data_IF_801915629322
#
_entry.id   IF_801915629322
#
_cell.length_a   1.000
_cell.length_b   1.000
_cell.length_c   1.000
_cell.angle_alpha   90.00
_cell.angle_beta   90.00
_cell.angle_gamma   90.00
#
_symmetry.space_group_name_H-M   'P 1'
#
loop_
_entity.id
_entity.type
_entity.pdbx_description
1 polymer ?
#
# COMPACT_ATOMS: atom_id res chain seq x y z
N UNK A 1 3.64 31.20 11.86
CA UNK A 1 4.93 30.04 11.89
C UNK A 1 4.39 29.27 13.15
N UNK A 2 4.23 27.62 12.45
CA UNK A 2 3.66 26.83 14.02
C UNK A 2 4.70 26.88 15.08
N UNK A 3 5.10 27.75 16.06
CA UNK A 3 6.11 27.80 17.26
C UNK A 3 5.51 26.65 18.22
N UNK A 4 6.47 25.84 18.78
CA UNK A 4 6.51 24.63 19.44
C UNK A 4 5.77 23.67 19.02
N UNK A 5 5.23 23.19 17.78
CA UNK A 5 4.85 21.77 16.93
C UNK A 5 5.73 21.37 16.14
N UNK A 6 6.06 20.27 16.49
CA UNK A 6 7.38 19.02 15.80
C UNK A 6 6.82 18.92 14.36
N UNK A 7 7.53 18.86 13.64
CA UNK A 7 6.82 18.34 12.14
C UNK A 7 5.98 17.41 12.19
N UNK A 8 6.16 16.35 13.02
CA UNK A 8 5.56 15.37 12.88
C UNK A 8 4.13 15.92 13.34
N UNK A 9 3.58 16.71 14.05
CA UNK A 9 2.55 17.06 14.77
C UNK A 9 1.83 17.97 13.73
N UNK A 10 2.64 18.96 12.64
CA UNK A 10 1.80 19.27 11.32
C UNK A 10 1.24 18.19 10.40
N UNK A 11 2.90 17.20 10.18
CA UNK A 11 1.94 16.28 9.42
C UNK A 11 0.28 15.61 10.05
N UNK A 12 0.29 15.55 11.18
CA UNK A 12 -1.00 14.66 11.75
C UNK A 12 -1.98 15.77 12.05
N UNK A 13 -2.13 17.27 11.60
CA UNK A 13 -2.52 18.20 11.94
C UNK A 13 -3.64 18.27 10.48
N UNK A 14 -3.28 17.40 9.31
CA UNK A 14 -3.67 17.69 8.60
C UNK A 14 -4.68 16.70 7.89
N UNK A 15 -4.46 15.56 9.13
CA UNK A 15 -5.31 13.93 9.20
C UNK A 15 -7.12 14.87 9.41
N UNK A 16 -7.82 14.56 8.69
CA UNK A 16 -9.64 14.47 8.61
C UNK A 16 -10.18 13.87 9.98
N UNK A 17 -9.66 14.77 11.00
CA UNK A 17 -10.51 14.01 12.88
C UNK A 17 -11.38 12.89 12.61
N UNK A 18 -12.50 14.12 12.26
CA UNK A 18 -13.75 13.58 11.84
C UNK A 18 -14.02 12.16 11.16
N UNK A 19 -13.55 12.24 9.68
CA UNK A 19 -13.65 11.10 9.20
C UNK A 19 -12.40 9.70 9.74
N UNK A 20 -11.50 10.06 10.19
CA UNK A 20 -10.60 8.64 11.00
C UNK A 20 -12.08 8.58 12.96
N UNK A 21 -13.11 9.70 13.53
CA UNK A 21 -13.77 8.82 14.51
C UNK A 21 -14.68 8.21 13.65
N UNK A 22 -15.61 8.87 12.77
CA UNK A 22 -16.21 7.94 11.81
C UNK A 22 -16.51 6.44 11.45
N UNK A 23 -14.66 5.89 11.21
CA UNK A 23 -14.15 5.00 10.91
C UNK A 23 -13.89 4.29 12.40
N UNK A 24 -13.24 4.60 13.37
CA UNK A 24 -13.47 4.21 14.66
C UNK A 24 -14.70 3.60 15.31
N UNK A 25 -16.03 4.90 14.88
CA UNK A 25 -17.17 4.65 15.56
C UNK A 25 -18.07 2.80 14.77
N UNK A 26 -17.37 3.31 13.73
CA UNK A 26 -18.70 2.13 12.65
C UNK A 26 -17.79 0.72 13.46
N UNK A 27 -16.68 0.73 13.65
CA UNK A 27 -15.89 -1.04 13.78
C UNK A 27 -15.88 -0.66 15.76
N UNK A 28 -16.57 0.06 16.06
CA UNK A 28 -16.64 0.03 18.15
C UNK A 28 -15.23 0.02 18.58
N UNK A 29 -14.52 0.75 17.70
CA UNK A 29 -12.55 0.63 18.02
C UNK A 29 -12.16 1.23 19.44
N UNK A 30 -12.95 1.95 19.56
CA UNK A 30 -12.59 2.66 21.52
C UNK A 30 -13.59 1.90 22.29
N UNK A 31 -14.15 0.87 22.04
CA UNK A 31 -14.97 -0.08 22.70
C UNK A 31 -14.47 -1.02 24.19
N UNK A 32 -14.56 -0.45 25.06
CA UNK A 32 -13.58 -1.33 26.23
C UNK A 32 -12.28 0.03 26.44
N UNK A 33 -11.76 0.97 25.45
CA UNK A 33 -10.24 1.73 25.83
C UNK A 33 -10.77 2.79 26.81
N UNK A 34 -9.76 2.69 28.24
CA UNK A 34 -9.53 2.94 29.22
C UNK A 34 -8.92 4.40 28.42
N UNK A 35 -7.36 4.24 28.28
CA UNK A 35 -6.04 5.07 28.61
C UNK A 35 -5.62 5.09 27.26
N UNK A 36 -5.71 4.01 26.28
CA UNK A 36 -5.24 4.19 24.99
C UNK A 36 -6.33 4.01 24.09
N UNK A 37 -6.72 5.12 22.85
CA UNK A 37 -7.72 5.09 21.99
C UNK A 37 -7.02 5.07 20.66
N UNK A 38 -7.91 4.53 19.84
CA UNK A 38 -7.47 3.93 18.37
C UNK A 38 -6.94 5.23 18.10
N UNK A 39 -7.11 6.84 18.01
CA UNK A 39 -6.06 7.78 18.10
C UNK A 39 -4.82 7.87 18.49
N UNK A 40 -4.78 7.18 19.75
CA UNK A 40 -3.22 7.14 20.38
C UNK A 40 -2.21 5.98 19.40
N UNK A 41 -3.02 5.52 19.15
CA UNK A 41 -2.76 3.72 18.19
C UNK A 41 -2.10 4.27 17.36
N UNK A 42 -2.78 5.01 15.98
CA UNK A 42 -2.43 5.80 14.64
C UNK A 42 -1.24 6.66 14.79
N UNK A 43 -1.28 7.50 16.10
CA UNK A 43 -0.54 8.42 16.27
C UNK A 43 0.75 7.63 16.58
N UNK A 44 1.18 7.02 17.69
CA UNK A 44 1.77 6.47 17.68
C UNK A 44 2.60 5.10 16.90
N UNK A 45 2.25 4.68 15.94
CA UNK A 45 2.36 3.49 14.56
C UNK A 45 2.87 4.47 13.51
N UNK A 46 2.40 5.76 13.06
CA UNK A 46 2.56 6.81 12.68
C UNK A 46 4.23 7.52 12.52
N UNK A 47 4.37 7.66 14.10
CA UNK A 47 5.33 8.12 13.96
C UNK A 47 6.15 7.32 14.48
N UNK A 48 6.11 6.03 14.67
CA UNK A 48 6.87 4.70 13.95
C UNK A 48 7.44 4.56 13.23
N UNK A 49 6.34 4.39 12.34
CA UNK A 49 6.68 4.36 10.66
C UNK A 49 7.40 6.02 10.15
N UNK A 50 7.29 6.51 10.49
CA UNK A 50 8.13 8.47 9.79
C UNK A 50 9.33 8.35 10.30
N UNK A 51 9.89 7.72 11.35
CA UNK A 51 11.01 7.80 11.90
C UNK A 51 11.74 6.43 12.15
N UNK A 52 11.53 5.29 11.26
CA UNK A 52 11.79 3.79 11.06
C UNK A 52 12.06 3.13 12.17
N UNK A 53 10.90 3.20 12.89
CA UNK A 53 11.32 2.29 14.51
C UNK A 53 11.07 0.38 13.54
N UNK A 54 11.70 -0.69 14.31
CA UNK A 54 11.93 -1.59 13.33
C UNK A 54 10.95 -2.52 14.61
N UNK A 55 10.47 -2.36 15.75
CA UNK A 55 9.85 -3.61 16.64
C UNK A 55 9.46 -2.53 17.86
N UNK A 56 8.33 -3.12 18.23
CA UNK A 56 7.58 -2.30 19.43
C UNK A 56 8.56 -2.03 20.98
N UNK A 57 9.18 -2.76 20.96
CA UNK A 57 10.33 -2.81 21.92
C UNK A 57 10.85 -1.26 21.26
N UNK A 58 11.35 -1.34 19.98
CA UNK A 58 12.20 0.03 19.75
C UNK A 58 10.97 1.26 19.58
N UNK A 59 9.86 1.19 19.67
CA UNK A 59 8.82 2.41 19.49
C UNK A 59 8.89 2.71 21.04
N UNK A 60 8.57 1.80 22.04
CA UNK A 60 8.69 1.99 23.84
C UNK A 60 9.96 2.28 24.06
N UNK A 61 11.08 2.20 23.83
CA UNK A 61 12.52 2.63 23.95
C UNK A 61 12.46 3.98 23.79
N UNK A 62 12.38 4.50 22.42
CA UNK A 62 12.17 5.72 21.46
C UNK A 62 11.06 7.12 22.48
N UNK A 63 9.96 6.08 22.75
CA UNK A 63 8.79 6.92 22.90
C UNK A 63 8.98 7.34 24.73
N UNK A 64 9.93 5.77 25.24
CA UNK A 64 10.33 6.35 26.55
C UNK A 64 11.16 7.67 26.35
N UNK A 65 12.47 7.50 25.80
CA UNK A 65 13.19 8.51 25.47
C UNK A 65 13.05 9.94 25.49
N UNK A 66 11.81 10.24 24.28
CA UNK A 66 11.61 10.97 24.39
C UNK A 66 10.10 11.81 25.13
N UNK A 67 9.56 11.26 25.94
CA UNK A 67 8.95 11.33 27.00
C UNK A 67 8.44 12.87 27.58
N UNK A 68 9.21 13.60 27.77
CA UNK A 68 8.98 14.99 27.94
C UNK A 68 9.23 16.35 26.58
N UNK A 69 8.83 15.78 25.43
CA UNK A 69 8.57 15.96 23.76
C UNK A 69 7.20 15.15 22.79
N UNK A 70 7.00 14.66 23.84
CA UNK A 70 5.94 13.51 23.24
C UNK A 70 4.56 14.49 23.54
N UNK A 71 4.75 15.10 24.42
CA UNK A 71 3.12 16.28 24.18
C UNK A 71 3.48 17.05 22.77
N UNK A 72 4.21 17.58 22.40
CA UNK A 72 4.57 18.36 21.04
C UNK A 72 4.26 17.11 20.05
N UNK A 73 4.16 15.75 20.06
CA UNK A 73 4.01 15.08 18.82
C UNK A 73 2.17 14.72 18.77
N UNK A 74 1.71 15.06 20.05
CA UNK A 74 0.33 15.01 20.30
C UNK A 74 -0.12 13.35 21.12
N UNK A 75 0.96 13.01 21.38
CA UNK A 75 1.40 11.62 22.22
C UNK A 75 1.02 12.06 23.45
N UNK A 76 0.02 11.54 24.23
CA UNK A 76 0.08 12.03 25.86
C UNK A 76 1.01 11.41 26.58
N UNK A 77 1.83 10.35 26.36
CA UNK A 77 2.57 8.92 27.42
C UNK A 77 3.19 8.53 26.40
N UNK A 78 4.76 7.56 26.95
CA UNK A 78 5.22 6.85 26.47
C UNK A 78 4.75 5.57 26.62
N UNK A 79 4.11 4.77 26.02
CA UNK A 79 3.16 3.92 25.46
C UNK A 79 3.73 2.31 25.40
N UNK A 80 3.57 1.32 26.77
CA UNK A 80 4.71 0.56 26.82
C UNK A 80 3.74 -0.32 25.76
N UNK A 81 5.12 -1.31 25.24
CA UNK A 81 4.97 -2.50 24.38
C UNK A 81 3.64 -3.31 24.04
N UNK A 82 3.75 -3.64 25.43
CA UNK A 82 2.66 -4.47 25.78
C UNK A 82 1.06 -3.89 25.43
N UNK A 83 1.12 -2.96 25.52
CA UNK A 83 -0.44 -2.43 25.42
C UNK A 83 -0.23 -1.81 23.89
N UNK A 84 0.33 -1.60 23.37
CA UNK A 84 1.03 -1.42 21.82
C UNK A 84 0.40 -2.84 21.11
N UNK A 85 1.25 -3.90 21.43
CA UNK A 85 0.90 -5.16 21.15
C UNK A 85 -0.60 -5.66 21.34
N UNK A 86 -1.26 -5.42 22.53
CA UNK A 86 -2.92 -5.62 22.57
C UNK A 86 -3.60 -5.24 21.83
N UNK A 87 -3.10 -3.74 21.77
CA UNK A 87 -4.21 -3.07 20.41
C UNK A 87 -4.33 -3.23 19.29
N UNK A 88 -2.91 -3.61 18.96
CA UNK A 88 -2.88 -4.42 17.19
C UNK A 88 -3.31 -5.57 17.02
N UNK A 89 -3.20 -6.33 18.28
CA UNK A 89 -4.55 -7.70 18.07
C UNK A 89 -5.82 -7.95 18.07
N UNK A 90 -6.56 -6.38 18.88
CA UNK A 90 -7.83 -6.64 19.24
C UNK A 90 -8.13 -5.70 18.20
N UNK A 91 -7.94 -4.72 17.93
CA UNK A 91 -8.56 -3.93 16.91
C UNK A 91 -8.61 -4.25 15.64
N UNK A 92 -9.82 -4.26 14.87
CA UNK A 92 -10.61 -4.14 13.75
C UNK A 92 -9.22 -3.62 13.03
N UNK A 93 -8.84 -4.09 12.16
CA UNK A 93 -7.74 -3.40 10.61
C UNK A 93 -8.70 -2.43 9.86
N UNK A 94 -9.87 -2.47 9.90
CA UNK A 94 -10.65 -2.03 8.53
C UNK A 94 -11.13 -0.40 9.53
N UNK A 95 -10.69 -0.23 10.42
CA UNK A 95 -10.17 1.15 10.59
C UNK A 95 -9.43 1.89 10.08
N UNK A 96 -8.34 1.23 9.97
CA UNK A 96 -7.61 1.73 9.11
C UNK A 96 -7.20 1.77 7.77
N UNK A 97 -7.76 0.63 7.45
CA UNK A 97 -7.95 0.52 6.04
C UNK A 97 -9.16 1.64 5.46
N UNK A 98 -10.49 1.68 6.32
CA UNK A 98 -11.07 2.23 5.60
C UNK A 98 -10.84 3.88 5.46
N UNK A 99 -10.16 4.17 6.52
CA UNK A 99 -9.61 5.59 6.83
C UNK A 99 -8.55 6.21 5.81
N UNK A 100 -7.48 4.82 5.12
CA UNK A 100 -6.73 5.20 4.42
C UNK A 100 -7.59 5.67 2.92
N UNK A 101 -8.68 5.02 2.51
CA UNK A 101 -9.90 5.22 1.56
C UNK A 101 -10.29 5.98 1.53
N UNK A 102 -10.57 6.97 2.38
CA UNK A 102 -11.08 8.03 3.37
C UNK A 102 -10.03 9.26 2.66
N UNK A 103 -8.99 9.14 3.18
CA UNK A 103 -7.71 9.79 2.71
C UNK A 103 -7.03 9.75 1.23
N UNK A 104 -7.25 8.76 0.61
CA UNK A 104 -7.15 8.41 -0.87
C UNK A 104 -8.27 9.20 -1.55
N UNK A 105 -9.16 9.20 -0.97
CA UNK A 105 -10.30 9.84 -2.09
C UNK A 105 -10.01 11.32 -2.15
N UNK A 106 -9.56 11.84 -1.01
CA UNK A 106 -9.44 13.42 -0.80
C UNK A 106 -7.74 13.50 -0.97
N UNK A 107 -6.70 12.86 -1.54
CA UNK A 107 -5.67 12.94 -1.79
C UNK A 107 -5.46 12.86 -3.61
N UNK A 108 -6.33 12.04 -4.15
CA UNK A 108 -6.35 11.96 -5.38
C UNK A 108 -6.61 12.85 -6.53
N UNK A 109 -7.71 13.88 -6.24
CA UNK A 109 -7.99 15.18 -7.02
C UNK A 109 -7.04 16.32 -7.07
N UNK A 110 -5.92 16.40 -5.76
CA UNK A 110 -5.21 16.88 -5.70
C UNK A 110 -4.17 16.85 -7.07
N UNK A 111 -4.06 15.51 -7.44
CA UNK A 111 -2.69 15.84 -8.70
C UNK A 111 -3.21 14.82 -9.15
N UNK A 112 -4.62 14.78 -9.88
CA UNK A 112 -5.09 15.28 -11.39
C UNK A 112 -4.14 15.75 -12.52
N UNK A 113 -3.97 17.10 -11.68
CA UNK A 113 -3.27 17.75 -12.83
C UNK A 113 -1.95 17.66 -12.92
N UNK A 114 -1.50 16.56 -12.19
CA UNK A 114 0.55 16.29 -12.37
C UNK A 114 0.31 15.43 -13.53
N UNK A 115 1.25 15.78 -14.53
CA UNK A 115 1.93 15.31 -15.52
C UNK A 115 2.65 14.04 -15.51
N UNK A 116 2.40 12.97 -16.01
CA UNK A 116 3.34 12.05 -15.85
C UNK A 116 4.57 12.36 -16.81
N UNK A 117 5.56 11.90 -16.90
CA UNK A 117 6.31 12.53 -17.20
C UNK A 117 6.79 12.21 -18.83
N UNK A 118 5.69 10.67 -19.22
CA UNK A 118 5.68 10.50 -20.83
C UNK A 118 4.49 11.47 -21.18
N UNK A 119 4.02 11.62 -22.42
CA UNK A 119 3.35 12.22 -23.15
C UNK A 119 2.00 11.20 -23.50
N UNK A 120 1.39 10.64 -22.18
CA UNK A 120 0.33 9.93 -22.37
C UNK A 120 -0.60 10.71 -21.65
N UNK A 121 -2.32 10.60 -22.50
CA UNK A 121 -3.33 10.61 -22.24
C UNK A 121 -3.52 9.68 -21.10
N UNK A 122 -3.68 8.44 -21.58
CA UNK A 122 -3.80 7.44 -20.60
C UNK A 122 -3.52 6.93 -19.00
N UNK A 123 -4.44 7.03 -17.96
CA UNK A 123 -3.82 6.78 -16.46
C UNK A 123 -2.96 5.42 -17.02
N UNK A 124 -1.75 5.38 -15.63
CA UNK A 124 -0.61 4.73 -16.03
C UNK A 124 -0.83 4.46 -14.33
N UNK A 125 -0.81 2.67 -13.82
CA UNK A 125 -1.11 1.99 -12.76
C UNK A 125 0.19 1.57 -12.71
N UNK A 126 1.03 1.03 -12.07
CA UNK A 126 1.91 -0.16 -11.63
C UNK A 126 1.34 -0.61 -10.61
N UNK A 127 1.49 -2.43 -10.74
CA UNK A 127 0.65 -3.41 -9.97
C UNK A 127 2.06 -3.99 -9.81
N UNK A 128 1.81 -4.32 -8.50
CA UNK A 128 3.26 -5.44 -7.65
C UNK A 128 2.41 -5.96 -6.07
N UNK A 129 3.40 -6.98 -5.99
CA UNK A 129 2.79 -7.51 -4.54
C UNK A 129 4.06 -7.53 -3.44
N UNK A 130 4.12 -6.64 -2.19
CA UNK A 130 5.45 -7.27 -1.22
C UNK A 130 4.59 -8.45 -0.32
N UNK A 131 5.24 -9.06 -0.20
CA UNK A 131 5.60 -10.58 0.78
C UNK A 131 5.99 -10.09 1.94
N UNK A 132 5.12 -10.37 2.87
CA UNK A 132 5.42 -9.93 4.37
C UNK A 132 5.38 -11.26 5.03
N UNK A 133 6.73 -11.75 5.75
CA UNK A 133 6.78 -12.79 6.39
C UNK A 133 6.21 -12.59 7.73
N UNK A 134 5.55 -13.44 8.04
CA UNK A 134 4.90 -13.83 9.96
C UNK A 134 5.72 -14.56 10.28
N UNK A 135 5.45 -14.60 11.78
CA UNK A 135 5.83 -15.93 12.37
C UNK A 135 4.60 -16.99 12.93
N UNK A 136 4.88 -17.91 12.27
CA UNK A 136 4.17 -19.16 11.80
C UNK A 136 3.11 -19.86 13.07
N UNK A 137 4.24 -19.91 14.21
CA UNK A 137 3.28 -19.61 15.46
C UNK A 137 1.98 -18.76 16.30
N UNK A 138 2.26 -17.67 15.23
CA UNK A 138 1.82 -16.36 16.06
C UNK A 138 0.28 -16.31 15.18
N UNK A 139 0.46 -16.51 13.45
CA UNK A 139 0.09 -16.78 12.46
C UNK A 139 -0.45 -18.04 11.82
N UNK A 140 -0.82 -19.02 12.86
CA UNK A 140 -0.96 -20.54 11.69
C UNK A 140 -1.17 -20.41 10.23
N UNK A 141 -2.85 -19.48 10.31
CA UNK A 141 -4.34 -19.33 9.28
C UNK A 141 -2.72 -18.80 8.11
N UNK A 142 -1.86 -17.93 8.19
CA UNK A 142 -1.07 -17.42 7.12
C UNK A 142 0.09 -18.77 6.82
N UNK A 143 0.15 -19.93 6.73
CA UNK A 143 1.17 -20.70 6.13
C UNK A 143 1.37 -20.82 4.89
N UNK A 144 2.42 -20.53 4.28
CA UNK A 144 2.36 -21.09 2.96
C UNK A 144 3.33 -21.87 2.58
N UNK A 145 4.40 -22.04 3.30
CA UNK A 145 5.55 -22.92 3.69
C UNK A 145 5.60 -23.74 4.30
N UNK A 146 6.70 -25.14 4.40
CA UNK A 146 6.71 -26.25 5.45
C UNK A 146 7.15 -25.26 7.10
N UNK A 147 7.59 -24.06 6.77
CA UNK A 147 8.33 -23.69 7.99
C UNK A 147 8.20 -22.00 7.93
N UNK A 148 7.11 -21.35 7.42
CA UNK A 148 7.12 -20.13 7.13
C UNK A 148 5.75 -19.52 6.78
N UNK A 149 5.25 -18.85 7.78
CA UNK A 149 4.12 -17.90 7.51
C UNK A 149 4.61 -16.14 7.16
N UNK A 150 3.50 -15.81 6.16
CA UNK A 150 3.24 -14.97 5.59
C UNK A 150 1.92 -14.62 4.86
N UNK A 151 1.56 -13.09 4.82
CA UNK A 151 0.82 -12.39 3.48
C UNK A 151 1.33 -11.98 2.61
N UNK A 152 0.63 -11.95 1.55
CA UNK A 152 0.87 -11.05 0.05
C UNK A 152 0.53 -9.75 0.35
N UNK A 153 0.62 -8.68 0.35
CA UNK A 153 0.29 -7.14 0.30
C UNK A 153 -0.24 -6.89 -1.61
N UNK A 154 -0.84 -6.32 -1.90
CA UNK A 154 -1.08 -6.35 -3.62
C UNK A 154 -1.66 -4.81 -3.25
N UNK A 155 -0.24 -4.03 -4.11
CA UNK A 155 -0.79 -2.64 -4.09
C UNK A 155 -0.51 -2.69 -5.50
N UNK A 156 -1.81 -1.49 -5.76
CA UNK A 156 -1.78 -0.55 -6.88
C UNK A 156 -1.51 0.77 -6.86
N UNK A 157 -0.83 1.56 -7.84
CA UNK A 157 -0.20 2.53 -7.76
C UNK A 157 -0.76 3.23 -8.79
N UNK A 158 -1.17 4.47 -8.72
CA UNK A 158 -1.31 5.59 -9.52
C UNK A 158 -0.14 6.12 -9.90
N UNK A 159 0.49 5.98 -11.18
CA UNK A 159 2.15 6.73 -11.09
C UNK A 159 1.83 8.24 -11.58
N UNK A 160 0.92 9.05 -11.75
CA UNK A 160 0.95 10.15 -11.74
C UNK A 160 1.00 11.46 -10.52
N UNK A 161 0.61 11.07 -9.44
CA UNK A 161 0.96 10.88 -8.22
C UNK A 161 1.97 9.91 -7.23
N UNK A 162 2.24 9.23 -7.68
CA UNK A 162 2.82 8.10 -6.70
C UNK A 162 1.80 7.77 -5.76
N UNK A 163 0.41 8.04 -5.85
CA UNK A 163 -0.59 7.09 -4.82
C UNK A 163 -1.16 5.75 -4.71
N UNK A 164 -1.20 5.43 -3.65
CA UNK A 164 -1.48 3.56 -3.75
C UNK A 164 -3.24 4.05 -4.13
N UNK A 165 -3.55 3.33 -5.22
CA UNK A 165 -5.01 3.67 -5.27
C UNK A 165 -5.74 2.24 -4.78
N UNK A 166 -5.17 1.03 -4.70
CA UNK A 166 -5.85 0.08 -3.64
C UNK A 166 -4.80 -0.44 -3.58
N UNK A 167 -5.15 -1.15 -2.33
CA UNK A 167 -4.36 -2.06 -1.11
C UNK A 167 -5.10 -3.24 -0.79
N UNK A 168 -4.60 -4.63 -1.15
CA UNK A 168 -5.30 -5.26 -0.87
C UNK A 168 -4.42 -6.80 0.39
N UNK A 169 -4.81 -7.50 0.71
CA UNK A 169 -4.26 -8.58 1.39
C UNK A 169 -4.81 -10.31 1.44
N UNK A 170 -3.68 -10.78 1.16
CA UNK A 170 -3.94 -12.40 0.49
C UNK A 170 -2.53 -13.05 1.44
N UNK A 171 -3.21 -14.54 1.35
CA UNK A 171 -2.35 -15.57 2.25
C UNK A 171 -1.07 -15.62 1.19
N UNK A 172 -0.22 -15.25 1.83
CA UNK A 172 1.46 -15.53 0.82
C UNK A 172 1.36 -17.01 -0.57
N UNK A 173 0.31 -17.88 0.34
CA UNK A 173 0.59 -19.13 -0.30
C UNK A 173 -0.76 -18.73 -1.91
N UNK A 174 -1.25 -17.47 -1.87
CA UNK A 174 -2.30 -17.58 -3.20
C UNK A 174 -1.31 -17.04 -4.14
N UNK A 175 -1.36 -17.07 -5.70
CA UNK A 175 -0.61 -16.76 -6.66
C UNK A 175 -1.25 -15.62 -7.07
N UNK A 176 0.32 -14.51 -7.29
CA UNK A 176 0.14 -13.14 -7.49
C UNK A 176 -0.76 -12.94 -8.49
N UNK A 177 -0.72 -13.96 -9.84
CA UNK A 177 -1.89 -13.87 -10.68
C UNK A 177 -3.41 -13.41 -10.52
N UNK A 178 -3.79 -14.48 -9.33
CA UNK A 178 -5.28 -14.21 -8.77
C UNK A 178 -5.03 -13.33 -8.94
N UNK A 179 -4.90 -12.49 -7.91
CA UNK A 179 -4.78 -11.07 -7.64
C UNK A 179 -5.20 -10.11 -8.60
N UNK A 180 -5.10 -10.32 -10.04
CA UNK A 180 -6.09 -9.74 -11.06
C UNK A 180 -7.34 -9.73 -11.20
N UNK A 181 -7.81 -11.33 -10.59
CA UNK A 181 -8.99 -11.13 -10.90
C UNK A 181 -10.38 -10.57 -9.92
N UNK A 182 -9.30 -10.03 -8.88
CA UNK A 182 -9.96 -9.07 -7.73
C UNK A 182 -9.98 -7.54 -7.97
N UNK A 183 -8.85 -7.03 -8.72
CA UNK A 183 -8.48 -5.83 -9.41
C UNK A 183 -9.99 -5.25 -10.18
N UNK A 184 -10.09 -3.94 -9.40
CA UNK A 184 -10.88 -2.77 -10.42
C UNK A 184 -10.14 -2.70 -11.37
N UNK A 185 -10.47 -2.60 -12.89
CA UNK A 185 -9.75 -2.75 -14.11
C UNK A 185 -10.53 -0.57 -14.21
N UNK A 186 -9.67 0.14 -14.51
CA UNK A 186 -10.20 1.46 -15.32
C UNK A 186 -10.31 1.46 -17.21
N UNK A 187 -10.95 1.39 -17.20
CA UNK A 187 -10.97 1.19 -19.08
C UNK A 187 -10.00 2.75 -19.26
N UNK A 188 -9.15 2.17 -20.62
CA UNK A 188 -8.03 2.67 -21.62
C UNK A 188 -7.06 3.25 -20.59
N UNK A 189 -6.75 2.66 -19.09
CA UNK A 189 -5.67 3.07 -18.78
C UNK A 189 -4.91 1.68 -18.70
N UNK A 190 -3.34 2.10 -18.88
CA UNK A 190 -2.12 1.20 -18.62
C UNK A 190 -1.58 0.42 -17.45
N UNK A 191 -1.45 -0.81 -17.67
CA UNK A 191 -0.88 -1.39 -16.21
C UNK A 191 0.20 -2.08 -16.20
N UNK A 192 1.12 -1.20 -16.04
CA UNK A 192 2.45 -1.78 -15.59
C UNK A 192 2.59 -3.53 -14.69
N UNK A 193 3.10 -4.29 -14.70
CA UNK A 193 2.87 -5.40 -14.15
C UNK A 193 4.11 -6.39 -14.38
N UNK A 194 4.87 -6.58 -13.32
CA UNK A 194 6.25 -8.00 -13.41
C UNK A 194 5.68 -9.36 -14.35
N UNK A 195 6.57 -10.05 -14.54
CA UNK A 195 6.42 -11.16 -15.29
C UNK A 195 5.86 -11.91 -14.69
N UNK A 196 5.40 -12.05 -13.16
CA UNK A 196 5.11 -13.16 -12.64
C UNK A 196 3.79 -13.34 -12.58
N UNK A 197 3.03 -11.95 -13.28
CA UNK A 197 1.91 -11.57 -13.78
C UNK A 197 1.31 -11.83 -14.99
N UNK A 198 2.16 -12.68 -16.07
CA UNK A 198 1.71 -12.97 -17.07
C UNK A 198 0.76 -14.43 -17.34
N UNK A 199 -0.33 -13.96 -17.45
CA UNK A 199 -1.29 -15.06 -17.83
C UNK A 199 -1.81 -14.63 -19.13
N UNK A 200 -1.72 -15.40 -20.24
CA UNK A 200 -2.68 -15.02 -21.35
C UNK A 200 -4.14 -14.87 -21.48
N UNK A 201 -4.99 -15.88 -20.27
CA UNK A 201 -6.37 -15.38 -20.29
C UNK A 201 -6.72 -14.40 -19.48
N UNK A 202 -6.39 -13.86 -18.49
CA UNK A 202 -6.19 -12.23 -17.99
C UNK A 202 -5.90 -11.78 -18.77
N UNK A 203 -4.76 -11.43 -19.40
CA UNK A 203 -3.89 -10.30 -20.46
C UNK A 203 -4.99 -10.48 -21.29
N UNK A 204 -5.95 -11.22 -22.26
CA UNK A 204 -6.66 -11.28 -22.68
C UNK A 204 -8.14 -10.72 -22.66
N UNK A 205 -8.24 -11.12 -21.19
CA UNK A 205 -9.38 -10.42 -20.93
C UNK A 205 -9.38 -8.89 -20.48
N UNK A 206 -8.62 -8.52 -20.05
CA UNK A 206 -8.34 -7.23 -19.74
C UNK A 206 -7.99 -6.20 -20.72
N UNK A 207 -7.54 -6.82 -22.26
CA UNK A 207 -7.68 -6.13 -23.30
C UNK A 207 -9.18 -6.04 -23.59
N UNK A 208 -9.64 -7.14 -23.83
CA UNK A 208 -11.07 -7.41 -24.53
C UNK A 208 -12.11 -7.08 -24.03
N UNK A 209 -12.11 -7.80 -22.81
CA UNK A 209 -13.28 -7.18 -21.34
C UNK A 209 -13.47 -5.94 -20.85
N UNK A 210 -12.13 -5.26 -20.50
CA UNK A 210 -12.30 -4.03 -19.81
C UNK A 210 -11.73 -3.10 -20.30
N UNK A 211 -11.06 -3.51 -21.83
CA UNK A 211 -10.67 -2.29 -22.64
C UNK A 211 -9.37 -1.27 -21.99
N UNK A 212 -8.60 -2.42 -21.50
CA UNK A 212 -7.16 -1.97 -20.95
C UNK A 212 -6.21 -2.08 -21.39
N UNK A 213 -4.66 -1.49 -21.47
CA UNK A 213 -3.61 -2.09 -21.55
C UNK A 213 -3.03 -2.59 -20.59
N UNK A 214 -1.27 -2.99 -20.88
CA UNK A 214 -0.81 -3.15 -19.94
C UNK A 214 0.47 -3.34 -20.52
N UNK A 215 1.61 -3.22 -20.10
CA UNK A 215 2.96 -3.22 -20.38
C UNK A 215 3.61 -4.37 -18.83
N UNK A 216 4.21 -5.39 -19.44
CA UNK A 216 5.13 -6.53 -18.88
C UNK A 216 6.68 -7.37 -19.56
N UNK A 217 7.30 -7.37 -18.90
CA UNK A 217 8.38 -8.39 -19.07
C UNK A 217 8.00 -9.84 -19.27
N UNK A 218 8.72 -9.90 -20.57
CA UNK A 218 8.03 -11.08 -21.55
C UNK A 218 8.76 -12.26 -20.53
N UNK A 219 8.42 -13.88 -20.32
CA UNK A 219 8.96 -14.59 -19.21
C UNK A 219 10.19 -15.11 -20.70
N UNK A 220 11.28 -15.80 -19.85
CA UNK A 220 12.29 -16.01 -21.23
C UNK A 220 11.63 -17.53 -21.58
N UNK A 221 10.66 -18.06 -21.48
CA UNK A 221 10.19 -19.48 -21.95
C UNK A 221 8.81 -19.13 -22.61
N UNK A 222 8.63 -17.93 -22.92
CA UNK A 222 7.43 -17.48 -23.97
C UNK A 222 7.87 -17.43 -25.49
N UNK A 223 7.23 -18.30 -26.61
CA UNK A 223 6.85 -18.55 -27.60
C UNK A 223 6.42 -17.32 -28.19
N UNK A 224 6.45 -16.82 -29.32
CA UNK A 224 5.74 -16.02 -30.32
C UNK A 224 6.36 -15.99 -31.41
N UNK A 225 5.71 -15.69 -32.65
CA UNK A 225 6.38 -15.30 -33.93
C UNK A 225 6.20 -13.81 -34.10
N UNK A 226 7.25 -13.27 -34.72
CA UNK A 226 7.40 -11.99 -34.84
C UNK A 226 6.67 -12.04 -36.65
N UNK A 227 5.59 -10.92 -36.27
CA UNK A 227 5.04 -10.55 -37.63
C UNK A 227 5.96 -9.45 -38.55
N UNK A 228 6.15 -8.09 -37.32
CA UNK A 228 6.67 -7.21 -38.59
C UNK A 228 7.82 -6.33 -37.22
N UNK A 229 8.87 -5.81 -37.54
CA UNK A 229 9.80 -5.14 -37.15
C UNK A 229 9.02 -3.66 -37.48
N UNK A 230 9.95 -2.70 -36.52
CA UNK A 230 9.55 -1.44 -36.36
C UNK A 230 11.13 -1.03 -36.21
N UNK A 231 11.64 0.05 -37.40
CA UNK A 231 12.74 0.93 -37.27
C UNK A 231 13.25 1.37 -35.61
N UNK A 232 14.13 1.36 -35.14
CA UNK A 232 14.17 1.72 -33.85
C UNK A 232 15.68 2.44 -33.89
N UNK A 233 15.93 4.24 -33.11
CA UNK A 233 17.18 4.36 -32.64
C UNK A 233 17.55 3.62 -31.83
N UNK A 234 18.69 2.88 -32.16
CA UNK A 234 20.13 2.28 -31.51
C UNK A 234 20.27 3.45 -30.21
N UNK A 235 20.66 4.62 -30.50
CA UNK A 235 20.84 5.83 -28.98
C UNK A 235 20.03 5.58 -28.23
N UNK A 236 18.86 5.63 -27.84
CA UNK A 236 17.82 4.91 -26.95
C UNK A 236 18.17 4.11 -26.18
N UNK A 237 19.04 3.08 -26.42
CA UNK A 237 19.26 2.12 -25.60
C UNK A 237 17.70 0.74 -26.30
N UNK A 238 17.17 1.18 -26.89
CA UNK A 238 16.24 0.36 -27.78
C UNK A 238 16.80 -0.69 -28.76
N UNK A 239 16.84 -1.93 -28.46
CA UNK A 239 17.51 -3.20 -29.55
C UNK A 239 16.88 -3.55 -30.75
N UNK A 240 15.81 -3.69 -30.64
CA UNK A 240 14.17 -4.07 -31.08
C UNK A 240 13.08 -3.26 -30.81
N UNK A 241 12.12 -3.31 -32.08
CA UNK A 241 11.03 -3.12 -31.58
C UNK A 241 10.10 -4.20 -32.50
N UNK A 242 9.38 -4.72 -31.96
CA UNK A 242 8.42 -5.77 -32.66
C UNK A 242 7.06 -6.09 -32.85
N UNK A 243 6.53 -6.23 -33.74
CA UNK A 243 4.76 -6.58 -33.43
C UNK A 243 4.93 -8.12 -33.46
N UNK A 244 4.22 -8.81 -32.47
CA UNK A 244 4.17 -10.47 -32.21
C UNK A 244 2.64 -10.67 -32.57
#
# INVERSE_FOLDING_TARGET
MNKGKTIFSQIMSLIPERDFKTCVDRYKGNYRARNFSCKDQFLVMSYAQLTGRDSLRDIENCLTALSSKLYHCGISYAVPRNTLAKANEKRDWHIYKDFADVLLKKVRPLYVKDKFRLDLDNMVYAFDSSTISLCLKLCPWAKYRKNKGGIKMHTLVDLRGNLPVSVYLTSASVNDVKALDDLYIEPSAIYLMDRGYVDFNRLFKLITKKNAFFVTRAKDNMLFEVVSEAEVDKSTGIISDERI
#
